data_IF_451107614832
#
_entry.id   IF_451107614832
#
_cell.length_a   1.000
_cell.length_b   1.000
_cell.length_c   1.000
_cell.angle_alpha   90.00
_cell.angle_beta   90.00
_cell.angle_gamma   90.00
#
_symmetry.space_group_name_H-M   'P 1'
#
loop_
_entity.id
_entity.type
_entity.pdbx_description
1 polymer ?
#
# COMPACT_ATOMS: atom_id res chain seq x y z
N UNK A 1 19.63 14.58 71.71
CA UNK A 1 18.49 13.64 71.35
C UNK A 1 18.41 13.47 70.23
N UNK A 2 17.90 13.29 69.11
CA UNK A 2 17.87 12.42 67.30
C UNK A 2 19.07 12.93 66.31
N UNK A 3 19.73 12.07 66.02
CA UNK A 3 19.69 11.25 65.19
C UNK A 3 19.74 11.09 63.99
N UNK A 4 20.95 10.93 63.16
CA UNK A 4 20.64 10.20 62.01
C UNK A 4 20.32 10.94 60.33
N UNK A 5 20.82 11.45 59.80
CA UNK A 5 20.64 10.82 58.18
C UNK A 5 21.94 10.90 57.60
N UNK A 6 22.19 9.82 57.55
CA UNK A 6 23.50 9.07 56.32
C UNK A 6 22.63 9.24 54.98
N UNK A 7 23.09 10.45 53.99
CA UNK A 7 23.31 10.13 53.09
C UNK A 7 24.51 9.31 52.23
N UNK A 8 23.48 8.62 51.79
CA UNK A 8 23.95 7.16 50.73
C UNK A 8 23.94 7.38 49.27
N UNK A 9 25.06 7.85 48.63
CA UNK A 9 25.15 8.14 47.34
C UNK A 9 25.41 7.08 46.75
N UNK A 10 24.02 6.89 46.60
CA UNK A 10 23.79 6.09 45.13
C UNK A 10 24.01 6.54 43.30
N UNK A 11 25.47 5.81 43.49
CA UNK A 11 25.46 6.02 42.16
C UNK A 11 24.96 4.77 41.02
N UNK A 12 23.85 5.74 40.16
CA UNK A 12 23.38 5.79 39.19
C UNK A 12 24.09 5.29 37.75
N UNK A 13 24.74 3.72 37.80
CA UNK A 13 25.25 3.68 36.51
C UNK A 13 23.80 3.75 35.60
N UNK A 14 24.20 4.54 34.66
CA UNK A 14 23.09 4.39 33.58
C UNK A 14 23.52 3.42 32.41
N UNK A 15 23.06 2.43 32.26
CA UNK A 15 23.23 1.45 31.51
C UNK A 15 22.46 1.44 29.84
N UNK A 16 23.42 2.49 28.85
CA UNK A 16 22.79 2.80 27.79
C UNK A 16 22.67 1.19 27.04
N UNK A 17 21.52 1.15 27.21
CA UNK A 17 20.85 -0.45 26.38
C UNK A 17 21.06 0.44 24.91
N UNK A 18 22.63 -0.51 24.56
CA UNK A 18 22.30 -0.28 22.78
C UNK A 18 21.43 -1.03 22.15
N UNK A 19 20.94 -0.21 21.41
CA UNK A 19 19.87 -0.64 20.53
C UNK A 19 20.62 -1.69 19.03
N UNK A 20 20.28 -3.22 19.93
CA UNK A 20 20.96 -3.77 18.66
C UNK A 20 20.74 -4.00 17.45
N UNK A 21 21.01 -2.89 16.74
CA UNK A 21 20.63 -2.77 15.12
C UNK A 21 20.74 -4.17 14.65
N UNK A 22 19.67 -5.11 14.68
CA UNK A 22 19.22 -6.58 14.04
C UNK A 22 20.71 -7.16 12.94
N UNK A 23 21.52 -7.53 13.17
CA UNK A 23 22.41 -8.03 12.19
C UNK A 23 22.16 -8.94 11.28
N UNK A 24 22.39 -8.10 9.89
CA UNK A 24 22.40 -8.84 8.44
C UNK A 24 22.48 -10.08 8.19
N UNK A 25 22.08 -10.92 7.98
CA UNK A 25 21.41 -12.25 7.85
C UNK A 25 20.85 -12.97 6.35
N UNK A 26 20.81 -14.27 6.23
CA UNK A 26 20.94 -15.09 5.00
C UNK A 26 19.72 -16.01 5.85
N UNK A 27 18.92 -16.19 4.73
CA UNK A 27 17.69 -17.23 5.53
C UNK A 27 17.63 -18.57 4.15
N UNK A 28 17.89 -19.75 4.57
CA UNK A 28 18.29 -20.72 3.95
C UNK A 28 17.10 -21.58 3.34
N UNK A 29 16.69 -22.41 2.48
CA UNK A 29 15.51 -22.98 2.29
C UNK A 29 14.82 -24.44 3.71
N UNK A 30 16.17 -24.88 4.48
CA UNK A 30 15.65 -25.27 5.38
C UNK A 30 15.06 -24.40 6.88
N UNK A 31 14.78 -23.21 6.73
CA UNK A 31 14.33 -22.34 7.48
C UNK A 31 15.50 -21.57 8.19
N UNK A 32 16.85 -22.04 8.13
CA UNK A 32 18.02 -21.76 9.18
C UNK A 32 18.89 -20.29 8.98
N UNK A 33 18.78 -19.58 9.68
CA UNK A 33 19.06 -18.20 9.52
C UNK A 33 21.01 -18.11 9.79
N UNK A 34 21.91 -17.33 8.67
CA UNK A 34 23.04 -17.59 8.65
C UNK A 34 23.40 -16.04 8.92
N UNK A 35 24.23 -15.82 10.53
CA UNK A 35 24.26 -14.45 10.22
C UNK A 35 25.12 -13.64 10.28
N UNK A 36 25.36 -12.50 9.94
CA UNK A 36 26.95 -11.98 9.43
C UNK A 36 27.12 -10.33 10.01
N UNK A 37 28.46 -9.68 9.31
CA UNK A 37 28.51 -8.50 10.06
C UNK A 37 28.28 -7.51 8.82
N UNK A 38 28.24 -8.30 7.43
CA UNK A 38 28.21 -7.65 6.25
C UNK A 38 27.39 -8.00 4.98
N UNK A 39 26.42 -7.98 4.30
CA UNK A 39 25.87 -8.07 3.90
C UNK A 39 26.17 -7.18 2.24
N UNK A 40 26.14 -7.78 1.07
CA UNK A 40 26.03 -6.80 -0.43
C UNK A 40 25.67 -8.25 -1.11
N UNK A 41 24.75 -7.76 -2.02
CA UNK A 41 24.23 -7.99 -3.26
C UNK A 41 25.15 -8.11 -4.54
N UNK A 42 25.22 -9.24 -5.41
CA UNK A 42 25.80 -8.84 -6.64
C UNK A 42 24.82 -8.70 -7.34
N UNK A 43 25.55 -7.89 -9.03
CA UNK A 43 24.88 -8.29 -9.98
C UNK A 43 23.71 -9.51 -10.41
N UNK A 44 24.65 -10.67 -10.84
CA UNK A 44 23.39 -11.64 -10.94
C UNK A 44 22.62 -11.93 -9.50
N UNK A 45 22.49 -11.42 -8.92
CA UNK A 45 21.43 -11.60 -7.43
C UNK A 45 22.49 -12.79 -6.51
N UNK A 46 23.59 -13.33 -6.48
CA UNK A 46 24.20 -13.88 -5.45
C UNK A 46 24.50 -12.98 -4.23
N UNK A 47 24.39 -13.31 -2.94
CA UNK A 47 24.74 -12.61 -1.51
C UNK A 47 25.94 -12.94 -1.00
N UNK A 48 26.90 -12.32 -0.75
CA UNK A 48 27.56 -12.05 -0.62
C UNK A 48 27.77 -11.93 1.72
N UNK A 49 27.67 -12.47 2.15
CA UNK A 49 27.57 -12.57 3.98
C UNK A 49 29.20 -12.61 4.38
N UNK A 50 29.77 -11.82 4.99
CA UNK A 50 30.73 -11.85 5.59
C UNK A 50 30.12 -12.08 7.24
N UNK A 51 30.83 -13.45 7.31
CA UNK A 51 30.68 -14.04 8.72
C UNK A 51 31.66 -14.37 9.40
N UNK A 52 31.91 -15.07 10.80
CA UNK A 52 32.95 -14.99 11.28
C UNK A 52 34.10 -15.89 10.84
N UNK A 53 33.95 -16.50 10.36
CA UNK A 53 34.37 -17.43 9.54
C UNK A 53 35.19 -16.86 8.12
N UNK A 54 34.94 -15.89 7.72
CA UNK A 54 34.80 -15.03 6.25
C UNK A 54 33.65 -14.66 5.76
N UNK A 55 34.45 -14.17 4.24
CA UNK A 55 32.64 -13.90 3.39
C UNK A 55 32.12 -15.27 3.16
N UNK A 56 30.70 -15.47 3.08
CA UNK A 56 30.28 -16.75 2.44
C UNK A 56 29.40 -16.32 1.79
N UNK A 57 29.39 -16.89 -0.09
CA UNK A 57 28.60 -16.19 -0.77
C UNK A 57 27.73 -17.62 -1.03
N UNK A 58 26.39 -17.07 -0.95
CA UNK A 58 24.68 -17.56 -1.53
C UNK A 58 24.03 -17.38 -2.84
N UNK A 59 24.60 -18.68 -3.70
CA UNK A 59 24.16 -17.82 -5.16
C UNK A 59 22.55 -17.81 -4.90
N UNK A 60 22.33 -17.13 -6.23
CA UNK A 60 20.75 -17.30 -6.23
C UNK A 60 19.96 -18.18 -6.25
N UNK A 61 18.59 -18.61 -6.14
CA UNK A 61 18.45 -19.38 -5.66
C UNK A 61 18.58 -20.51 -4.51
N UNK A 62 19.53 -20.49 -4.12
CA UNK A 62 19.74 -21.04 -3.16
C UNK A 62 20.25 -20.57 -0.90
N UNK A 63 18.85 -19.44 -1.47
CA UNK A 63 18.96 -19.00 -0.17
C UNK A 63 16.71 -18.33 -0.43
N UNK A 64 16.46 -18.41 0.56
CA UNK A 64 15.06 -17.97 0.44
C UNK A 64 14.73 -16.31 0.71
N UNK A 65 15.80 -15.44 1.63
CA UNK A 65 15.72 -14.45 2.12
C UNK A 65 17.15 -13.93 2.57
N UNK A 66 16.88 -12.45 1.82
CA UNK A 66 18.61 -11.95 2.32
C UNK A 66 18.36 -10.56 3.03
N UNK A 67 18.73 -10.05 4.05
CA UNK A 67 18.12 -8.77 4.65
C UNK A 67 19.77 -8.44 5.53
N UNK A 68 19.89 -7.18 4.55
CA UNK A 68 20.44 -6.25 5.31
C UNK A 68 19.89 -5.42 6.27
N UNK A 69 21.11 -4.75 7.00
CA UNK A 69 20.17 -3.75 8.69
C UNK A 69 19.49 -2.44 7.50
N UNK A 70 18.35 -2.06 8.08
CA UNK A 70 17.33 -1.22 7.58
C UNK A 70 17.98 0.35 7.80
N UNK A 71 18.55 0.54 6.03
CA UNK A 71 18.49 1.73 5.59
C UNK A 71 17.79 3.06 6.58
N UNK A 72 18.78 4.27 6.99
CA UNK A 72 18.29 5.29 7.78
C UNK A 72 17.48 5.67 6.28
N UNK A 73 17.38 5.87 5.42
CA UNK A 73 16.82 6.71 4.27
C UNK A 73 15.18 5.96 4.19
N UNK A 74 15.17 4.79 4.77
CA UNK A 74 13.87 4.52 4.22
C UNK A 74 12.81 4.76 5.47
N UNK A 75 13.32 5.04 6.90
CA UNK A 75 12.36 5.48 7.72
C UNK A 75 12.34 7.33 7.42
N UNK A 76 13.72 7.88 6.72
CA UNK A 76 13.42 9.34 6.36
C UNK A 76 12.60 8.71 5.12
N UNK A 77 12.78 8.40 4.23
CA UNK A 77 11.35 8.57 3.30
C UNK A 77 9.87 8.41 3.55
N UNK A 78 9.80 7.50 3.89
CA UNK A 78 8.75 7.14 4.83
C UNK A 78 8.09 8.57 5.98
N UNK A 79 8.95 8.79 6.70
CA UNK A 79 8.66 10.24 7.15
C UNK A 79 8.32 11.42 6.65
N UNK A 80 8.96 11.56 4.92
CA UNK A 80 8.86 12.25 4.15
C UNK A 80 7.44 12.06 3.13
N UNK A 81 6.78 10.96 3.48
CA UNK A 81 5.79 10.53 2.57
C UNK A 81 4.41 10.81 3.70
N UNK A 82 4.65 10.75 4.99
CA UNK A 82 3.68 11.38 5.59
C UNK A 82 3.30 12.57 6.20
N UNK A 83 4.69 13.00 5.45
CA UNK A 83 4.48 14.96 5.78
C UNK A 83 4.04 15.41 3.82
N UNK A 84 3.84 14.46 2.88
CA UNK A 84 3.54 14.91 1.97
C UNK A 84 4.47 15.79 1.35
N UNK A 85 5.82 15.53 1.60
CA UNK A 85 7.09 15.68 0.56
C UNK A 85 7.35 15.01 0.01
N UNK A 86 6.65 14.72 -1.41
CA UNK A 86 6.41 13.56 -2.50
C UNK A 86 7.56 13.67 -2.87
N UNK A 87 8.46 14.78 -3.43
CA UNK A 87 9.54 14.54 -4.17
C UNK A 87 10.92 14.12 -3.30
N UNK A 88 10.81 14.43 -2.30
CA UNK A 88 11.46 14.02 -1.16
C UNK A 88 11.71 12.61 -0.79
N UNK A 89 10.68 11.95 -0.61
CA UNK A 89 10.29 10.78 -0.48
C UNK A 89 10.34 9.83 -1.84
N UNK A 90 9.95 10.12 -2.98
CA UNK A 90 10.27 9.49 -4.27
C UNK A 90 11.96 8.94 -4.31
N UNK A 91 12.84 10.43 -3.87
CA UNK A 91 14.64 10.29 -4.16
C UNK A 91 15.14 9.56 -2.88
N UNK A 92 14.40 9.88 -1.63
CA UNK A 92 15.07 8.70 -0.68
C UNK A 92 14.80 7.03 -0.88
N UNK A 93 13.48 6.95 -0.91
CA UNK A 93 13.00 5.04 -0.92
C UNK A 93 13.58 4.87 -2.39
N UNK A 94 14.01 5.46 -4.20
CA UNK A 94 14.43 4.92 -5.03
C UNK A 94 16.03 4.51 -4.63
N UNK A 95 16.72 5.58 -3.83
CA UNK A 95 18.15 5.49 -3.60
C UNK A 95 18.08 4.00 -2.71
N UNK A 96 17.12 3.59 -1.90
CA UNK A 96 16.97 2.52 -0.94
C UNK A 96 16.96 1.62 -2.53
N UNK A 97 15.71 1.60 -2.90
CA UNK A 97 15.46 0.45 -4.58
C UNK A 97 16.67 0.03 -4.72
N UNK A 98 17.37 1.36 -5.03
CA UNK A 98 18.84 0.81 -5.96
C UNK A 98 19.57 0.30 -4.83
N UNK A 99 19.93 0.66 -3.98
CA UNK A 99 21.50 0.18 -3.02
C UNK A 99 21.09 -0.76 -2.40
N UNK A 100 19.54 -1.62 -2.31
CA UNK A 100 19.64 -2.57 -1.45
C UNK A 100 18.82 -3.71 -2.06
N UNK A 101 18.84 -3.62 -3.56
CA UNK A 101 18.33 -4.93 -4.30
C UNK A 101 18.62 -6.13 -3.76
N UNK A 102 17.64 -7.12 -3.87
CA UNK A 102 18.05 -8.29 -3.24
C UNK A 102 18.08 -8.06 -1.80
N UNK A 103 17.76 -7.39 -1.08
CA UNK A 103 18.27 -6.91 0.64
C UNK A 103 17.27 -7.10 1.53
N UNK A 104 15.90 -7.11 0.88
CA UNK A 104 14.85 -6.96 1.64
C UNK A 104 14.11 -5.28 1.28
N UNK A 105 15.04 -4.79 1.50
CA UNK A 105 14.55 -3.38 1.32
C UNK A 105 13.85 -2.33 0.32
N UNK A 106 14.47 -3.25 -0.90
CA UNK A 106 14.32 -2.58 -2.47
C UNK A 106 12.73 -2.98 -2.08
N UNK A 107 12.49 -4.36 -1.68
CA UNK A 107 10.58 -4.82 -2.09
C UNK A 107 9.86 -3.88 -0.86
N UNK A 108 10.33 -3.35 0.08
CA UNK A 108 9.88 -2.72 1.10
C UNK A 108 9.86 -0.89 0.95
N UNK A 109 10.61 -0.53 -0.05
CA UNK A 109 11.16 0.69 -0.09
C UNK A 109 9.86 0.66 -1.64
N UNK A 110 9.56 -0.38 -2.49
CA UNK A 110 9.17 -0.36 -3.46
C UNK A 110 7.45 -0.32 -3.41
N UNK A 111 6.87 -0.92 -2.00
CA UNK A 111 5.81 -0.88 -1.56
C UNK A 111 5.05 0.36 -1.16
N UNK A 112 6.01 1.55 -0.98
CA UNK A 112 5.94 3.15 -0.43
C UNK A 112 5.88 3.57 -1.61
N UNK A 113 6.91 3.46 -2.68
CA UNK A 113 6.87 4.67 -3.77
C UNK A 113 5.71 4.75 -4.73
N UNK A 114 4.77 3.79 -4.60
CA UNK A 114 3.50 4.13 -5.44
C UNK A 114 2.59 5.47 -4.90
N UNK A 115 2.19 5.50 -3.55
CA UNK A 115 2.11 5.70 -2.93
C UNK A 115 2.78 7.45 -2.95
N UNK A 116 3.89 7.72 -2.90
CA UNK A 116 4.93 9.00 -3.04
C UNK A 116 4.35 9.50 -4.24
N UNK A 117 4.39 8.32 -5.54
CA UNK A 117 4.40 8.87 -7.03
C UNK A 117 2.57 9.40 -7.20
N UNK A 118 1.77 8.85 -6.86
CA UNK A 118 0.23 8.93 -6.85
C UNK A 118 -0.50 10.83 -5.89
N UNK A 119 0.44 10.98 -5.05
CA UNK A 119 0.47 12.12 -4.18
C UNK A 119 1.25 13.22 -4.74
N UNK A 120 2.48 12.86 -5.23
CA UNK A 120 2.79 14.02 -6.81
C UNK A 120 1.94 14.37 -7.64
N UNK A 121 1.03 13.42 -8.07
CA UNK A 121 0.42 12.98 -9.52
C UNK A 121 1.08 12.53 -10.33
N UNK A 122 2.11 11.82 -10.17
CA UNK A 122 3.09 10.79 -11.45
C UNK A 122 2.30 9.38 -11.30
N UNK A 123 1.00 9.46 -11.74
CA UNK A 123 0.52 7.92 -11.64
C UNK A 123 1.27 7.04 -12.65
N UNK A 124 1.53 7.43 -13.73
CA UNK A 124 2.53 6.26 -14.55
C UNK A 124 3.61 6.03 -13.87
N UNK A 125 4.01 6.66 -13.20
CA UNK A 125 5.52 6.42 -12.39
C UNK A 125 5.01 5.43 -11.33
N UNK A 126 3.67 5.71 -10.90
CA UNK A 126 3.08 4.80 -9.71
C UNK A 126 2.94 3.27 -10.14
N UNK A 127 1.92 3.20 -11.36
CA UNK A 127 1.89 2.10 -11.87
C UNK A 127 3.17 0.95 -12.21
N UNK A 128 4.40 2.04 -12.80
CA UNK A 128 6.00 1.28 -13.04
C UNK A 128 6.44 0.60 -11.26
N UNK A 129 6.34 1.62 -11.04
CA UNK A 129 6.75 1.32 -9.12
C UNK A 129 5.44 -0.54 -8.46
N UNK A 130 4.28 -0.19 -8.96
CA UNK A 130 4.01 -1.47 -8.50
C UNK A 130 4.50 -2.90 -9.57
N UNK A 131 4.75 -2.62 -10.89
CA UNK A 131 5.05 -3.36 -11.54
C UNK A 131 6.45 -3.92 -11.56
N UNK A 132 7.87 -3.31 -10.60
CA UNK A 132 8.64 -3.63 -10.45
C UNK A 132 8.33 -4.10 -9.12
N UNK A 133 7.99 -3.57 -7.97
CA UNK A 133 7.29 -4.75 -6.88
C UNK A 133 6.74 -5.98 -7.10
N UNK A 134 6.17 -5.98 -8.08
CA UNK A 134 5.81 -7.79 -8.61
C UNK A 134 6.89 -8.17 -9.23
N UNK A 135 7.81 -7.64 -9.82
CA UNK A 135 8.80 -8.63 -10.48
C UNK A 135 9.76 -9.10 -9.31
N UNK A 136 9.75 -7.96 -7.77
CA UNK A 136 11.09 -8.29 -6.67
C UNK A 136 10.23 -9.17 -5.83
N UNK A 137 9.15 -8.92 -5.73
CA UNK A 137 8.43 -10.09 -4.39
C UNK A 137 7.16 -9.84 -5.53
N UNK A 138 6.96 -11.30 -6.11
CA UNK A 138 5.94 -11.55 -7.12
C UNK A 138 4.91 -12.10 -5.79
N UNK A 139 4.82 -12.37 -4.82
CA UNK A 139 3.79 -12.66 -3.51
C UNK A 139 3.48 -11.73 -3.39
N UNK A 140 3.79 -10.26 -3.61
CA UNK A 140 3.01 -9.37 -3.43
C UNK A 140 1.59 -9.17 -4.49
N UNK A 141 1.40 -10.11 -5.18
CA UNK A 141 0.46 -9.62 -6.87
C UNK A 141 -0.88 -10.12 -6.03
N UNK A 142 -0.69 -10.97 -4.79
CA UNK A 142 -1.89 -11.92 -4.32
C UNK A 142 -1.97 -10.98 -2.98
N UNK A 143 -1.10 -9.97 -2.73
CA UNK A 143 -1.27 -9.12 -1.64
C UNK A 143 -2.87 -8.03 -1.53
N UNK A 144 -4.27 -7.54 -1.44
CA UNK A 144 -5.14 -7.76 -1.87
C UNK A 144 -5.38 -6.30 -1.64
N UNK A 145 -4.41 -5.51 -0.75
CA UNK A 145 -4.53 -3.85 -0.69
C UNK A 145 -3.29 -3.16 -1.73
N UNK A 146 -2.13 -4.04 -2.31
CA UNK A 146 -0.93 -4.08 -2.96
C UNK A 146 -2.04 -4.17 -4.69
N UNK A 147 -2.40 -5.00 -4.74
CA UNK A 147 -3.56 -5.51 -5.91
C UNK A 147 -4.72 -4.08 -6.27
N UNK A 148 -5.55 -3.63 -5.01
CA UNK A 148 -6.19 -2.67 -5.25
C UNK A 148 -5.36 -1.41 -5.40
N UNK A 149 -4.31 -1.09 -4.77
CA UNK A 149 -3.22 -0.15 -5.06
C UNK A 149 -2.96 0.31 -6.78
N UNK A 150 -2.70 -0.71 -7.23
CA UNK A 150 -2.32 -0.61 -8.84
C UNK A 150 -3.20 -0.51 -9.56
N UNK A 151 -4.81 -0.80 -9.10
CA UNK A 151 -5.61 -0.41 -9.74
C UNK A 151 -6.30 0.64 -9.95
N UNK A 152 -6.10 1.60 -8.78
CA UNK A 152 -6.05 2.78 -8.33
C UNK A 152 -5.10 3.79 -9.29
N UNK A 153 -4.13 3.04 -8.76
CA UNK A 153 -3.17 4.23 -9.78
C UNK A 153 -3.35 3.62 -11.40
N UNK A 154 -3.83 2.82 -11.72
CA UNK A 154 -4.20 2.42 -13.35
C UNK A 154 -5.29 3.38 -13.44
N UNK A 155 -6.38 3.65 -12.83
CA UNK A 155 -7.43 4.62 -13.04
C UNK A 155 -7.03 5.94 -12.81
N UNK A 156 -5.89 6.10 -11.84
CA UNK A 156 -5.61 7.76 -12.32
C UNK A 156 -4.66 8.10 -13.16
N UNK A 157 -3.58 6.98 -13.85
CA UNK A 157 -2.81 7.01 -14.87
C UNK A 157 -3.72 6.73 -16.20
N UNK A 158 -5.30 6.83 -16.36
CA UNK A 158 -6.32 6.12 -17.70
C UNK A 158 -5.74 5.39 -18.45
N UNK A 159 -5.41 3.97 -17.53
CA UNK A 159 -4.78 3.07 -17.87
C UNK A 159 -6.25 1.99 -18.54
N UNK A 160 -7.22 2.79 -19.11
CA UNK A 160 -8.46 1.59 -18.84
C UNK A 160 -9.02 0.76 -19.28
N UNK A 161 -8.37 0.65 -20.88
CA UNK A 161 -8.55 -0.88 -21.29
C UNK A 161 -7.51 -2.01 -20.58
N UNK A 162 -6.17 -1.99 -20.11
CA UNK A 162 -5.79 -3.15 -18.96
C UNK A 162 -6.58 -3.32 -17.84
N UNK A 163 -7.02 -1.68 -17.36
CA UNK A 163 -7.82 -2.32 -15.93
C UNK A 163 -8.94 -3.04 -16.03
N UNK A 164 -9.52 -2.50 -17.50
CA UNK A 164 -10.78 -2.77 -17.65
C UNK A 164 -11.09 -4.62 -17.23
N UNK A 165 -10.10 -4.80 -18.29
CA UNK A 165 -9.91 -7.02 -18.18
C UNK A 165 -9.79 -6.86 -16.43
N UNK A 166 -8.99 -6.12 -16.37
CA UNK A 166 -8.43 -6.55 -14.70
C UNK A 166 -9.92 -6.99 -13.39
N UNK A 167 -10.79 -5.37 -13.73
CA UNK A 167 -12.07 -5.75 -12.97
C UNK A 167 -12.94 -6.58 -13.61
N UNK A 168 -12.55 -7.12 -14.73
CA UNK A 168 -14.17 -8.10 -15.23
C UNK A 168 -13.61 -9.67 -14.24
N UNK A 169 -12.49 -9.63 -14.66
CA UNK A 169 -11.77 -11.03 -14.13
C UNK A 169 -11.89 -10.72 -12.68
N UNK A 170 -11.52 -9.86 -12.09
CA UNK A 170 -12.02 -9.89 -10.26
C UNK A 170 -13.50 -9.69 -10.13
N UNK A 171 -14.02 -9.52 -10.84
CA UNK A 171 -15.62 -9.14 -11.05
C UNK A 171 -16.48 -10.98 -11.07
N UNK A 172 -15.49 -11.43 -11.92
CA UNK A 172 -16.40 -12.94 -12.19
C UNK A 172 -15.76 -14.26 -11.39
N UNK A 173 -14.68 -13.50 -10.82
CA UNK A 173 -13.85 -14.36 -9.50
C UNK A 173 -13.18 -14.36 -8.26
N UNK A 174 -13.33 -12.50 -7.79
CA UNK A 174 -13.29 -12.13 -6.48
C UNK A 174 -14.06 -12.70 -5.30
N UNK A 175 -14.17 -12.41 -4.71
CA UNK A 175 -15.32 -12.10 -3.32
C UNK A 175 -16.54 -11.03 -4.07
N UNK A 176 -17.68 -11.32 -3.11
CA UNK A 176 -18.50 -10.19 -3.19
C UNK A 176 -17.99 -8.94 -3.42
N UNK A 177 -17.47 -8.12 -2.51
CA UNK A 177 -16.65 -7.21 -1.88
C UNK A 177 -16.02 -7.01 -3.28
N UNK A 178 -15.15 -7.65 -3.60
CA UNK A 178 -14.55 -7.71 -4.70
C UNK A 178 -14.76 -6.98 -5.76
N UNK A 179 -16.02 -7.51 -6.47
CA UNK A 179 -16.66 -7.41 -7.21
C UNK A 179 -17.92 -6.45 -7.36
N UNK A 180 -18.19 -5.87 -6.03
CA UNK A 180 -18.35 -4.58 -5.82
C UNK A 180 -17.69 -3.26 -6.25
N UNK A 181 -16.51 -3.52 -5.95
CA UNK A 181 -15.35 -2.61 -5.50
C UNK A 181 -14.84 -2.69 -7.21
N UNK A 182 -15.15 -3.58 -8.09
CA UNK A 182 -14.56 -3.70 -9.40
C UNK A 182 -15.64 -3.12 -10.45
N UNK A 183 -17.13 -3.17 -10.17
CA UNK A 183 -18.36 -2.58 -10.66
C UNK A 183 -18.19 -1.14 -10.42
N UNK A 184 -17.97 -0.75 -9.49
CA UNK A 184 -17.93 1.40 -9.05
C UNK A 184 -16.77 1.50 -9.06
N UNK A 185 -15.70 1.01 -9.67
CA UNK A 185 -14.44 1.37 -10.42
C UNK A 185 -14.41 1.47 -12.05
N UNK A 186 -15.09 0.31 -12.43
CA UNK A 186 -15.79 0.47 -13.86
C UNK A 186 -16.54 1.91 -14.19
N UNK A 187 -17.73 1.98 -13.04
CA UNK A 187 -18.56 3.43 -13.20
C UNK A 187 -17.66 4.61 -13.20
N UNK A 188 -16.07 4.25 -12.29
CA UNK A 188 -15.32 5.52 -12.35
C UNK A 188 -14.55 5.68 -13.47
N UNK A 189 -14.24 4.74 -14.46
CA UNK A 189 -13.74 4.71 -15.80
C UNK A 189 -14.73 5.16 -16.45
N UNK A 190 -15.36 5.23 -16.74
CA UNK A 190 -17.03 5.85 -17.90
C UNK A 190 -17.40 7.46 -17.23
N UNK A 191 -17.02 7.81 -15.97
CA UNK A 191 -17.27 9.30 -15.80
C UNK A 191 -16.53 9.28 -16.17
N UNK A 192 -15.11 9.12 -16.12
CA UNK A 192 -14.21 10.04 -16.80
C UNK A 192 -13.76 9.96 -17.75
N UNK A 193 -14.41 9.05 -18.80
CA UNK A 193 -14.82 9.19 -20.37
C UNK A 193 -16.16 10.36 -20.60
N UNK A 194 -17.07 10.99 -19.21
CA UNK A 194 -18.04 11.15 -19.81
C UNK A 194 -19.13 10.44 -19.91
N UNK A 195 -18.99 9.12 -19.72
CA UNK A 195 -20.31 8.45 -19.93
C UNK A 195 -20.99 8.20 -18.74
N UNK A 196 -21.91 9.73 -18.54
CA UNK A 196 -22.06 9.60 -17.00
C UNK A 196 -23.08 8.65 -17.24
N UNK A 197 -23.90 8.06 -18.44
CA UNK A 197 -25.03 7.28 -18.57
C UNK A 197 -24.79 5.81 -17.93
N UNK A 198 -23.21 5.60 -18.43
CA UNK A 198 -23.36 3.97 -18.09
C UNK A 198 -22.86 4.34 -16.60
N UNK A 199 -21.92 5.15 -16.37
CA UNK A 199 -21.41 4.91 -15.03
C UNK A 199 -22.69 5.45 -13.99
N UNK A 200 -24.18 5.58 -13.98
CA UNK A 200 -24.38 6.03 -13.00
C UNK A 200 -25.57 4.43 -12.92
N UNK A 201 -25.12 3.50 -14.24
CA UNK A 201 -25.93 2.09 -14.29
C UNK A 201 -25.02 1.35 -13.42
N UNK A 202 -23.66 1.65 -13.14
CA UNK A 202 -22.38 0.63 -12.70
C UNK A 202 -22.28 0.94 -11.24
N UNK A 203 -22.49 2.22 -10.91
CA UNK A 203 -22.67 3.19 -9.58
C UNK A 203 -24.14 2.13 -9.27
N UNK A 204 -25.49 2.30 -9.60
CA UNK A 204 -26.52 1.97 -9.15
C UNK A 204 -26.52 0.14 -8.53
N UNK A 205 -25.93 -0.61 -9.88
CA UNK A 205 -25.86 -2.04 -9.85
C UNK A 205 -24.82 -2.33 -8.11
N UNK A 206 -23.66 -1.42 -7.97
CA UNK A 206 -23.31 -1.81 -6.78
C UNK A 206 -24.40 -1.74 -5.25
N UNK A 207 -25.06 -0.14 -5.54
CA UNK A 207 -25.29 -0.02 -4.49
C UNK A 207 -27.25 -0.57 -4.20
N UNK A 208 -27.61 -1.50 -5.70
CA UNK A 208 -28.70 -2.28 -5.20
C UNK A 208 -28.81 -3.74 -5.45
N UNK A 209 -28.03 -4.54 -6.15
CA UNK A 209 -27.29 -5.75 -6.64
C UNK A 209 -26.56 -6.11 -5.34
N UNK A 210 -26.07 -5.36 -4.83
CA UNK A 210 -24.74 -5.94 -3.61
C UNK A 210 -25.02 -5.74 -2.27
N UNK A 211 -26.53 -5.26 -1.87
CA UNK A 211 -26.82 -5.06 -0.67
C UNK A 211 -26.41 -6.02 0.36
N UNK A 212 -26.08 -7.14 0.10
CA UNK A 212 -25.35 -8.30 1.28
C UNK A 212 -23.90 -7.86 1.69
N UNK A 213 -23.34 -7.30 0.52
CA UNK A 213 -21.81 -6.46 1.05
C UNK A 213 -22.40 -5.17 2.22
N UNK A 214 -22.07 -5.53 3.37
CA UNK A 214 -22.10 -4.69 4.30
C UNK A 214 -21.23 -3.40 4.36
N UNK A 215 -20.37 -3.37 3.93
CA UNK A 215 -18.89 -3.04 4.23
C UNK A 215 -19.48 -1.09 3.76
N UNK A 216 -19.20 -0.22 4.88
CA UNK A 216 -19.72 0.81 5.08
C UNK A 216 -18.73 1.97 3.41
N UNK A 217 -17.24 1.41 2.89
CA UNK A 217 -16.57 2.18 2.22
C UNK A 217 -17.21 2.14 1.03
N UNK A 218 -16.95 0.57 1.20
CA UNK A 218 -17.64 0.05 -0.79
C UNK A 218 -19.16 0.25 -1.19
N UNK A 219 -20.37 0.67 0.37
CA UNK A 219 -21.23 1.10 0.00
C UNK A 219 -21.71 2.32 -0.05
N UNK A 220 -20.96 3.29 0.60
CA UNK A 220 -21.02 4.36 1.28
C UNK A 220 -20.53 4.63 -0.53
N UNK A 221 -19.41 4.73 -0.82
CA UNK A 221 -18.73 4.88 -2.13
C UNK A 221 -19.84 4.89 -3.30
N UNK A 222 -20.54 3.86 -3.52
CA UNK A 222 -21.40 3.54 -4.64
C UNK A 222 -22.73 4.17 -4.47
N UNK A 223 -23.14 4.42 -3.19
CA UNK A 223 -24.44 5.71 -3.32
C UNK A 223 -23.82 7.11 -3.58
N UNK A 224 -22.58 7.34 -3.07
CA UNK A 224 -22.45 8.59 -3.15
C UNK A 224 -22.06 8.87 -4.87
N UNK A 225 -21.42 8.08 -5.60
CA UNK A 225 -21.27 8.12 -6.61
C UNK A 225 -22.40 7.87 -7.80
N UNK A 226 -23.08 6.97 -7.07
CA UNK A 226 -24.45 6.92 -7.99
C UNK A 226 -25.10 8.23 -8.10
N UNK A 227 -25.15 8.73 -6.87
CA UNK A 227 -25.97 10.05 -6.17
C UNK A 227 -25.67 11.83 -6.80
N UNK A 228 -24.34 11.50 -7.28
CA UNK A 228 -23.56 12.09 -8.14
C UNK A 228 -23.80 11.96 -9.35
N UNK A 229 -23.94 11.26 -10.50
CA UNK A 229 -23.71 10.57 -11.41
C UNK A 229 -25.50 11.04 -11.98
N UNK A 230 -26.22 10.71 -10.73
CA UNK A 230 -27.94 11.14 -10.90
C UNK A 230 -27.71 12.82 -10.98
N UNK A 231 -27.62 13.48 -10.13
CA UNK A 231 -27.56 14.53 -10.04
C UNK A 231 -26.69 15.30 -11.26
N UNK A 232 -25.54 14.86 -11.66
CA UNK A 232 -25.27 15.13 -13.52
C UNK A 232 -26.28 15.12 -14.15
N UNK A 233 -27.23 14.17 -14.20
CA UNK A 233 -28.10 13.62 -15.25
C UNK A 233 -29.45 14.43 -14.76
N UNK A 234 -29.87 15.24 -14.09
CA UNK A 234 -30.94 15.76 -13.23
C UNK A 234 -31.83 14.93 -13.02
N UNK A 235 -31.61 13.68 -12.87
CA UNK A 235 -32.52 12.47 -12.07
C UNK A 235 -32.61 12.88 -10.83
N UNK A 236 -34.48 13.06 -10.01
CA UNK A 236 -35.08 13.35 -9.20
C UNK A 236 -34.48 12.28 -7.84
N UNK A 237 -33.69 11.09 -8.38
CA UNK A 237 -33.68 9.70 -7.67
C UNK A 237 -31.72 10.08 -7.38
N UNK A 238 -31.39 11.22 -7.05
CA UNK A 238 -30.24 11.54 -6.87
C UNK A 238 -30.42 11.99 -5.09
N UNK A 239 -30.93 12.31 -4.70
CA UNK A 239 -31.49 12.63 -3.59
C UNK A 239 -32.10 11.48 -2.08
N UNK A 240 -32.66 10.58 -2.99
CA UNK A 240 -32.69 9.32 -2.31
C UNK A 240 -31.09 8.38 -1.99
N UNK A 241 -30.08 8.87 -3.15
CA UNK A 241 -28.76 7.67 -2.70
C UNK A 241 -28.35 8.27 -1.89
N UNK A 242 -28.24 10.12 -1.82
CA UNK A 242 -27.97 10.89 -0.53
C UNK A 242 -28.36 9.90 0.78
N UNK A 243 -29.54 10.04 1.03
CA UNK A 243 -30.39 9.55 1.88
C UNK A 243 -30.33 8.28 2.85
N UNK A 244 -30.01 7.39 2.13
CA UNK A 244 -29.74 5.81 1.66
C UNK A 244 -28.58 5.47 2.21
N UNK A 245 -26.75 6.76 1.61
CA UNK A 245 -25.89 6.30 2.28
C UNK A 245 -26.04 6.84 3.89
N UNK A 246 -26.75 7.89 4.00
CA UNK A 246 -26.79 8.52 5.48
C UNK A 246 -27.33 7.78 6.36
N UNK A 247 -28.26 6.88 6.42
CA UNK A 247 -29.45 5.97 6.93
C UNK A 247 -28.62 4.53 7.18
N UNK A 248 -28.26 4.35 5.87
CA UNK A 248 -27.63 2.96 5.91
C UNK A 248 -26.05 2.58 6.71
N UNK A 249 -25.36 3.60 6.21
CA UNK A 249 -23.67 3.69 5.74
C UNK A 249 -23.22 4.50 6.51
N UNK A 250 -23.83 5.08 7.59
CA UNK A 250 -23.41 6.54 8.46
C UNK A 250 -21.95 6.63 9.00
N UNK A 251 -21.31 5.23 9.19
CA UNK A 251 -19.73 4.90 9.70
C UNK A 251 -18.96 4.97 8.01
N UNK A 252 -19.22 5.72 6.97
CA UNK A 252 -19.12 5.72 5.78
C UNK A 252 -18.25 7.21 5.81
N UNK A 253 -16.53 6.87 5.05
CA UNK A 253 -16.26 8.29 4.85
C UNK A 253 -16.90 9.50 3.86
N UNK A 254 -18.22 8.89 3.27
CA UNK A 254 -18.74 9.33 2.34
C UNK A 254 -20.39 10.16 3.08
N UNK A 255 -20.36 9.66 4.04
CA UNK A 255 -21.50 10.30 4.73
C UNK A 255 -21.92 11.26 5.28
N UNK A 256 -20.72 12.20 5.61
CA UNK A 256 -20.33 13.61 5.92
C UNK A 256 -20.51 14.37 4.35
N UNK A 257 -20.14 14.18 3.53
CA UNK A 257 -20.48 14.75 2.12
C UNK A 257 -21.62 14.66 1.64
N UNK A 258 -22.46 13.75 2.04
CA UNK A 258 -23.41 13.06 1.57
C UNK A 258 -24.87 13.85 2.37
N UNK A 259 -24.55 14.05 3.67
CA UNK A 259 -25.48 14.61 4.70
C UNK A 259 -25.74 16.11 3.85
N UNK A 260 -24.38 16.58 3.36
CA UNK A 260 -24.47 18.25 2.58
C UNK A 260 -25.17 18.17 1.48
N UNK A 261 -26.07 17.35 0.86
CA UNK A 261 -26.44 17.09 -0.07
C UNK A 261 -28.00 17.45 0.03
N UNK A 262 -27.92 16.71 1.42
CA UNK A 262 -30.15 16.56 1.52
C UNK A 262 -30.73 18.32 1.69
#
# INVERSE_FOLDING_TARGET
MNMMKRVILASAAAMLAASATAAPYVVLPNGQRVQGSAIRALSDGAINLTTASGIRTFPRGQYLEAVADKPAEFDQGMAALNAKKYDDAIRLLEGVVSRYRFLKWDAEALKLLPQAFLGKGDSAAAVKAYEQLFQVAPEERQNPEVAWGMRRAMLAAKQYPPLIRQLDAVAASGSREDAARAQTMRGDIQMAQNDVNQAVLDYLRTAVMFQDVKDPEIQGEAHYKAAQALETLRDPNAKDMYRRLVEKFPASPYAAQARGKL
#
